data_IF_249083387871
#
_entry.id   IF_249083387871
#
_cell.length_a   1.000
_cell.length_b   1.000
_cell.length_c   1.000
_cell.angle_alpha   90.00
_cell.angle_beta   90.00
_cell.angle_gamma   90.00
#
_symmetry.space_group_name_H-M   'P 1'
#
loop_
_entity.id
_entity.type
_entity.pdbx_description
1 polymer ?
#
# COMPACT_ATOMS: atom_id res chain seq x y z
N UNK A 1 10.96 -1.71 6.65
CA UNK A 1 9.54 -1.84 5.80
C UNK A 1 9.69 -1.83 4.16
N UNK A 2 10.54 -1.43 3.58
CA UNK A 2 10.65 -1.14 2.33
C UNK A 2 11.03 -2.48 1.74
N UNK A 3 12.50 -2.53 1.62
CA UNK A 3 12.76 -3.46 1.98
C UNK A 3 12.15 -5.33 1.97
N UNK A 4 11.50 -5.33 3.03
CA UNK A 4 10.87 -6.62 3.08
C UNK A 4 9.70 -6.80 2.16
N UNK A 5 9.34 -6.32 1.59
CA UNK A 5 8.07 -5.79 0.19
C UNK A 5 6.66 -6.19 1.43
N UNK A 6 6.72 -5.56 2.55
CA UNK A 6 5.55 -6.14 3.56
C UNK A 6 4.57 -4.58 2.90
N UNK A 7 3.26 -4.94 3.45
CA UNK A 7 2.36 -4.17 2.67
C UNK A 7 2.31 -2.82 3.34
N UNK A 8 2.27 -3.06 4.83
CA UNK A 8 1.70 -2.35 6.07
C UNK A 8 3.61 -1.88 7.15
N UNK A 9 3.13 -1.03 7.17
CA UNK A 9 3.47 0.06 8.27
C UNK A 9 3.45 -0.24 10.23
N UNK A 10 3.90 -1.53 10.51
CA UNK A 10 3.82 -1.14 12.67
C UNK A 10 5.15 -1.56 13.07
N UNK A 11 5.42 -1.00 14.52
CA UNK A 11 4.53 0.06 15.06
C UNK A 11 5.70 1.59 15.06
N UNK A 12 4.73 2.41 14.87
CA UNK A 12 5.41 3.79 15.14
C UNK A 12 4.86 4.79 16.43
N UNK A 13 5.79 5.34 16.70
CA UNK A 13 5.67 6.02 18.20
C UNK A 13 4.66 7.09 17.25
N UNK A 14 3.80 7.91 18.48
CA UNK A 14 3.44 9.62 18.32
C UNK A 14 4.20 10.24 17.89
N UNK A 15 4.88 11.48 17.21
CA UNK A 15 5.89 12.44 17.04
C UNK A 15 6.99 11.68 16.57
N UNK A 16 7.05 10.36 15.72
CA UNK A 16 7.86 9.85 15.63
C UNK A 16 8.39 10.06 14.12
N UNK A 17 9.84 10.87 14.17
CA UNK A 17 10.55 11.14 12.71
C UNK A 17 10.85 10.07 11.75
N UNK A 18 10.21 9.08 11.72
CA UNK A 18 10.11 8.46 10.71
C UNK A 18 8.77 8.16 9.68
N UNK A 19 7.80 9.09 10.38
CA UNK A 19 6.63 9.81 9.82
C UNK A 19 6.96 10.62 8.70
N UNK A 20 7.63 11.56 9.00
CA UNK A 20 8.42 13.16 7.97
C UNK A 20 8.83 12.17 7.30
N UNK A 21 9.64 10.96 7.56
CA UNK A 21 10.80 10.18 6.49
C UNK A 21 9.27 9.53 5.17
N UNK A 22 8.42 9.15 5.76
CA UNK A 22 7.54 8.42 4.92
C UNK A 22 6.32 9.56 4.27
N UNK A 23 6.63 10.88 5.30
CA UNK A 23 5.53 11.66 4.58
C UNK A 23 6.10 12.30 3.30
N UNK A 24 7.43 12.48 2.92
CA UNK A 24 8.81 13.11 1.95
C UNK A 24 8.96 12.14 1.03
N UNK A 25 9.75 10.80 1.59
CA UNK A 25 9.84 9.91 0.75
C UNK A 25 8.81 8.78 -0.49
N UNK A 26 7.94 8.54 0.70
CA UNK A 26 6.81 8.07 -0.29
C UNK A 26 5.90 8.40 -0.76
N UNK A 27 5.13 9.22 0.44
CA UNK A 27 3.91 9.81 0.10
C UNK A 27 3.89 11.35 -0.51
N UNK A 28 5.37 11.95 -0.82
CA UNK A 28 5.47 12.90 -1.44
C UNK A 28 4.72 14.62 -0.84
N UNK A 29 4.59 14.51 0.28
CA UNK A 29 4.09 15.42 1.09
C UNK A 29 4.93 16.11 1.57
N UNK A 30 5.23 17.30 1.51
CA UNK A 30 6.20 18.47 2.28
C UNK A 30 5.22 19.20 2.58
N UNK A 31 3.61 19.92 2.90
CA UNK A 31 3.30 20.46 3.92
C UNK A 31 1.86 20.28 4.65
N UNK A 32 1.65 18.82 5.19
CA UNK A 32 0.43 18.45 5.17
C UNK A 32 -0.52 18.16 3.93
N UNK A 33 -0.30 18.86 3.22
CA UNK A 33 -1.12 18.29 1.79
C UNK A 33 -1.49 17.27 1.75
N UNK A 34 -2.75 16.54 1.11
CA UNK A 34 -3.13 15.41 0.85
C UNK A 34 -2.17 14.96 -0.27
N UNK A 35 -2.21 13.29 0.13
CA UNK A 35 -1.34 12.38 -0.69
C UNK A 35 -1.64 12.62 -2.04
N UNK A 36 -0.31 12.62 -2.90
CA UNK A 36 -0.90 12.84 -4.08
C UNK A 36 -1.54 11.50 -4.88
N UNK A 37 -2.69 11.65 -5.49
CA UNK A 37 -3.41 10.85 -5.86
C UNK A 37 -4.64 10.72 -6.68
N UNK A 38 -5.41 9.93 -7.62
CA UNK A 38 -6.34 10.51 -8.48
C UNK A 38 -7.34 10.77 -7.67
N UNK A 39 -7.51 11.48 -6.64
CA UNK A 39 -8.47 12.18 -5.76
C UNK A 39 -7.61 13.43 -5.63
N UNK A 40 -6.78 14.19 -6.12
CA UNK A 40 -6.05 15.63 -6.09
C UNK A 40 -7.09 16.19 -7.05
N UNK A 41 -6.91 17.73 -6.10
CA UNK A 41 -7.34 18.78 -6.84
C UNK A 41 -6.77 20.13 -6.33
N UNK A 42 -7.05 21.27 -7.09
CA UNK A 42 -6.86 22.05 -6.73
C UNK A 42 -5.05 23.10 -7.70
N UNK A 43 -5.08 24.21 -6.97
CA UNK A 43 -3.73 24.99 -7.64
C UNK A 43 -3.26 25.57 -6.87
N UNK A 44 -1.84 25.59 -5.84
CA UNK A 44 -1.22 24.43 -6.34
C UNK A 44 -2.11 23.13 -6.32
N UNK A 45 -1.05 21.92 -6.43
CA UNK A 45 -2.03 20.69 -6.80
C UNK A 45 -1.49 19.76 -5.39
N UNK A 46 -3.09 19.19 -5.21
CA UNK A 46 -3.09 18.41 -4.00
C UNK A 46 -3.23 19.40 -2.71
N UNK A 47 -3.64 20.85 -3.40
CA UNK A 47 -4.14 21.64 -1.98
C UNK A 47 -5.38 21.11 -1.38
N UNK A 48 -6.60 21.03 -2.63
CA UNK A 48 -8.11 20.67 -2.28
C UNK A 48 -8.05 18.63 -2.62
N UNK A 49 -8.87 18.35 -2.06
CA UNK A 49 -9.39 17.20 -2.32
C UNK A 49 -10.85 17.12 -3.07
N UNK A 50 -10.45 16.58 -4.03
CA UNK A 50 -11.23 16.35 -5.07
C UNK A 50 -12.28 15.42 -5.16
N UNK A 51 -12.38 14.46 -6.58
CA UNK A 51 -13.31 13.20 -5.82
C UNK A 51 -12.84 12.47 -5.57
N UNK A 52 -12.84 11.89 -4.40
CA UNK A 52 -12.16 11.08 -3.92
C UNK A 52 -12.80 8.94 -3.95
N UNK A 53 -13.67 9.02 -4.54
CA UNK A 53 -13.89 7.63 -5.70
C UNK A 53 -12.76 7.85 -6.86
N UNK A 54 -12.18 8.78 -7.29
CA UNK A 54 -11.21 8.75 -8.47
C UNK A 54 -9.97 7.62 -8.11
N UNK A 55 -9.79 6.52 -7.68
CA UNK A 55 -8.41 6.22 -7.22
C UNK A 55 -7.31 6.12 -8.50
N UNK A 56 -6.67 5.85 -8.58
CA UNK A 56 -5.09 6.09 -8.74
C UNK A 56 -4.13 5.01 -8.16
N UNK A 57 -4.01 3.82 -8.91
CA UNK A 57 -3.02 2.96 -7.84
C UNK A 57 -1.56 3.23 -8.08
N UNK A 58 -0.85 3.66 -7.00
CA UNK A 58 0.43 4.08 -7.17
C UNK A 58 1.37 2.82 -6.90
N UNK A 59 2.62 2.94 -6.35
CA UNK A 59 3.65 1.94 -6.12
C UNK A 59 3.22 0.90 -5.22
N UNK A 60 2.57 1.53 -3.84
CA UNK A 60 2.42 1.08 -2.95
C UNK A 60 1.24 0.27 -3.40
N UNK A 61 0.15 0.70 -3.97
CA UNK A 61 -0.61 -0.93 -4.57
C UNK A 61 -0.55 -1.41 -5.38
N UNK A 62 0.85 -1.34 -5.96
CA UNK A 62 1.25 -2.56 -6.81
C UNK A 62 1.98 -3.41 -6.03
N UNK A 63 2.67 -3.15 -4.81
CA UNK A 63 3.04 -3.97 -4.18
C UNK A 63 2.19 -5.11 -3.42
N UNK A 64 0.94 -4.17 -2.98
CA UNK A 64 -0.24 -4.89 -2.42
C UNK A 64 -0.35 -6.01 -3.19
N UNK A 65 -0.86 -5.37 -4.85
CA UNK A 65 -1.05 -6.92 -5.80
C UNK A 65 -0.25 -7.79 -5.82
N UNK A 66 0.65 -7.22 -5.59
CA UNK A 66 1.65 -8.50 -5.76
C UNK A 66 1.44 -9.50 -4.96
N UNK A 67 1.33 -8.99 -3.53
CA UNK A 67 1.30 -9.53 -2.11
C UNK A 67 0.11 -10.65 -2.13
N UNK A 68 -1.07 -9.94 -2.45
CA UNK A 68 -2.31 -10.47 -2.66
C UNK A 68 -2.21 -12.09 -3.96
N UNK A 69 -1.26 -11.93 -5.01
CA UNK A 69 -1.59 -12.89 -6.12
C UNK A 69 -0.32 -13.94 -5.39
N UNK A 70 0.60 -13.63 -4.57
CA UNK A 70 1.26 -14.81 -3.76
C UNK A 70 0.28 -15.49 -3.05
N UNK A 71 -0.29 -14.42 -2.65
CA UNK A 71 -1.02 -15.42 -1.04
C UNK A 71 -2.15 -16.09 -1.74
N UNK A 72 -2.57 -16.11 -2.64
CA UNK A 72 -4.03 -16.42 -3.60
C UNK A 72 -3.19 -17.97 -3.79
N UNK A 73 -2.30 -17.66 -5.09
CA UNK A 73 -1.11 -18.51 -5.59
C UNK A 73 -0.78 -19.69 -4.13
N UNK A 74 -0.41 -19.01 -3.27
CA UNK A 74 -0.13 -20.33 -1.83
C UNK A 74 -0.84 -20.97 -1.43
N UNK A 75 -2.56 -20.19 -1.00
CA UNK A 75 -3.72 -21.30 -1.09
C UNK A 75 -3.89 -22.14 -1.69
N UNK A 76 -4.05 -21.50 -2.84
CA UNK A 76 -4.51 -22.89 -4.09
C UNK A 76 -3.42 -23.83 -4.09
N UNK A 77 -2.25 -23.62 -3.82
CA UNK A 77 -1.50 -24.56 -4.30
C UNK A 77 -1.63 -25.39 -2.54
N UNK A 78 -2.09 -24.98 -1.79
CA UNK A 78 -1.98 -25.43 -0.36
C UNK A 78 -3.57 -26.54 -0.57
N UNK A 79 -4.12 -26.31 -1.16
CA UNK A 79 -5.38 -26.61 -1.26
C UNK A 79 -5.19 -28.09 -2.15
N UNK A 80 -4.58 -27.85 -3.41
CA UNK A 80 -4.03 -29.34 -4.22
C UNK A 80 -3.57 -29.83 -2.96
N UNK A 81 -2.61 -29.55 -2.69
CA UNK A 81 -2.09 -30.65 -1.44
C UNK A 81 -2.69 -31.25 -0.62
N UNK A 82 -3.83 -30.97 0.17
CA UNK A 82 -4.40 -31.50 0.88
C UNK A 82 -5.55 -32.47 0.16
N UNK A 83 -6.12 -32.29 -0.71
CA UNK A 83 -6.95 -32.64 -1.35
C UNK A 83 -6.54 -33.96 -2.03
N UNK A 84 -4.44 -34.05 -2.29
CA UNK A 84 -3.72 -35.20 -2.27
C UNK A 84 -3.70 -36.17 -1.15
N UNK A 85 -3.08 -35.28 -0.04
CA UNK A 85 -3.01 -36.36 0.77
C UNK A 85 -4.32 -37.19 1.41
N UNK A 86 -5.65 -36.84 1.24
CA UNK A 86 -6.70 -37.46 1.34
C UNK A 86 -6.80 -38.80 0.69
N UNK A 87 -5.79 -39.16 -0.57
CA UNK A 87 -6.07 -39.97 -1.34
C UNK A 87 -5.13 -41.16 -1.30
N UNK A 88 -4.83 -41.12 -0.14
CA UNK A 88 -4.30 -42.66 0.43
C UNK A 88 -4.88 -43.25 1.73
#
# INVERSE_FOLDING_TARGET
MVASGAAFARKFKNDDPVMEKIDQEFLHRWNGSFTPGGWCAGNPPCSKVGNPKKLRPGPGAQRLRRLIDRLVDTAGRNQYVFEGIKRV
#
